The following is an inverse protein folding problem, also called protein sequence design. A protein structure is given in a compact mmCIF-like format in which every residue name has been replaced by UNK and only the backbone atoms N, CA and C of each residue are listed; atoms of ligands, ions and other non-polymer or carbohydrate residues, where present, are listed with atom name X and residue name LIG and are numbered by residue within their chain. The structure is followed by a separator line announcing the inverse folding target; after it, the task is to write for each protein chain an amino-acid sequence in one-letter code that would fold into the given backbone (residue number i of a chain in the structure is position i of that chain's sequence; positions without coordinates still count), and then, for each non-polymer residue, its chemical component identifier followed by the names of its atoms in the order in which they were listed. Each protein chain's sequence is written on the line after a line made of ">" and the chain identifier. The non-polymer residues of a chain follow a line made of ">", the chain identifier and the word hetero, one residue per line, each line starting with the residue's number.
data_IF_076058565888
#
_entry.id   IF_076058565888
#
_cell.length_a   1.000
_cell.length_b   1.000
_cell.length_c   1.000
_cell.angle_alpha   90.00
_cell.angle_beta   90.00
_cell.angle_gamma   90.00
#
_symmetry.space_group_name_H-M   'P 1'
#
loop_
_entity.id
_entity.type
_entity.pdbx_description
1 polymer ?
#
# COMPACT_ATOMS: atom_id res chain seq x y z
N UNK A 1 -19.07 -30.06 -5.59
CA UNK A 1 -17.54 -28.90 -5.52
C UNK A 1 -16.84 -29.85 -5.73
N UNK A 2 -15.28 -29.69 -5.68
CA UNK A 2 -13.91 -30.33 -5.16
C UNK A 2 -13.77 -29.51 -4.01
N UNK A 3 -12.77 -30.36 -3.51
CA UNK A 3 -12.55 -29.51 -2.30
C UNK A 3 -11.39 -28.92 -2.81
N UNK A 4 -10.57 -29.46 -3.87
CA UNK A 4 -9.49 -27.83 -4.22
C UNK A 4 -10.21 -26.38 -4.74
N UNK A 5 -11.52 -26.74 -5.54
CA UNK A 5 -11.85 -25.77 -6.57
C UNK A 5 -12.26 -24.71 -5.17
N UNK A 6 -12.62 -24.98 -3.97
CA UNK A 6 -12.68 -24.51 -2.72
C UNK A 6 -11.82 -23.67 -2.26
N UNK A 7 -10.51 -23.87 -1.79
CA UNK A 7 -9.47 -23.91 -1.44
C UNK A 7 -8.57 -22.80 -2.73
N UNK A 8 -8.76 -23.04 -3.90
CA UNK A 8 -8.32 -22.02 -4.77
C UNK A 8 -9.38 -20.53 -4.81
N UNK A 9 -10.61 -20.68 -4.11
CA UNK A 9 -11.47 -19.68 -3.84
C UNK A 9 -11.16 -18.84 -2.82
N UNK A 10 -10.37 -19.05 -2.00
CA UNK A 10 -10.51 -18.08 -1.35
C UNK A 10 -9.69 -16.61 -1.04
N UNK A 11 -10.26 -16.11 -0.49
CA UNK A 11 -10.25 -14.36 -0.41
C UNK A 11 -8.23 -14.28 -0.31
N UNK A 12 -7.79 -13.55 -0.97
CA UNK A 12 -6.23 -13.48 -0.73
C UNK A 12 -5.98 -11.62 -0.28
N UNK A 13 -5.57 -11.22 0.35
CA UNK A 13 -5.56 -9.94 0.93
C UNK A 13 -4.01 -9.62 1.08
N UNK A 14 -3.30 -8.66 -0.01
CA UNK A 14 -2.40 -8.13 0.34
C UNK A 14 -1.92 -6.75 0.45
N UNK A 15 -1.13 -6.41 1.33
CA UNK A 15 -0.79 -4.90 1.81
C UNK A 15 -0.37 -4.32 0.37
N UNK A 16 -0.17 -3.01 0.35
CA UNK A 16 0.36 -2.19 -0.60
C UNK A 16 1.76 -1.88 -0.20
N UNK A 17 1.83 -0.94 0.45
CA UNK A 17 3.40 -0.81 0.93
C UNK A 17 4.36 -1.35 1.20
N UNK A 18 5.24 -1.72 0.63
CA UNK A 18 6.51 -2.11 0.81
C UNK A 18 6.27 -3.67 0.30
N UNK A 19 5.08 -3.85 0.20
CA UNK A 19 4.51 -5.81 -0.26
C UNK A 19 4.46 -5.39 -1.65
N UNK A 20 3.77 -4.83 -2.39
CA UNK A 20 3.42 -4.93 -3.77
C UNK A 20 4.37 -3.93 -4.54
N UNK A 21 4.73 -2.87 -4.09
CA UNK A 21 5.82 -1.81 -4.40
C UNK A 21 6.26 -1.31 -3.43
N UNK A 22 7.16 -0.63 -3.84
CA UNK A 22 8.33 0.56 -2.98
C UNK A 22 7.98 1.86 -3.40
N UNK A 23 7.53 2.80 -2.37
CA UNK A 23 7.25 4.05 -2.71
C UNK A 23 8.08 5.46 -2.05
N UNK A 24 8.45 6.60 -3.10
CA UNK A 24 8.82 7.40 -2.27
C UNK A 24 8.21 8.28 -1.19
N UNK A 25 6.76 7.54 -0.99
CA UNK A 25 5.98 8.62 0.00
C UNK A 25 6.94 8.69 1.45
N UNK A 26 6.53 9.97 1.67
CA UNK A 26 7.29 10.82 2.85
C UNK A 26 6.07 11.71 3.49
N UNK A 27 6.21 11.12 4.97
CA UNK A 27 5.51 12.04 6.33
C UNK A 27 6.12 13.24 6.34
N UNK A 28 6.08 14.50 5.48
CA UNK A 28 6.63 15.83 6.07
C UNK A 28 6.17 15.91 7.30
N UNK A 29 7.40 17.04 7.67
CA UNK A 29 7.03 17.03 9.31
C UNK A 29 7.08 18.24 9.82
N UNK A 30 6.64 19.02 10.46
CA UNK A 30 7.04 20.45 11.10
C UNK A 30 7.40 19.97 12.54
N UNK A 31 8.59 20.29 13.01
CA UNK A 31 8.36 19.90 14.76
C UNK A 31 8.09 21.21 15.27
N UNK A 32 7.46 20.57 16.74
CA UNK A 32 7.41 22.11 17.96
C UNK A 32 8.48 23.29 17.37
N UNK A 33 9.94 23.03 17.29
CA UNK A 33 10.60 24.05 17.36
C UNK A 33 10.74 24.75 15.95
N UNK A 34 10.06 23.92 15.01
CA UNK A 34 9.81 24.79 13.64
C UNK A 34 10.63 24.05 12.84
N UNK A 35 11.40 23.42 13.23
CA UNK A 35 12.31 22.79 12.54
C UNK A 35 11.27 21.11 11.34
N UNK A 36 12.24 21.32 9.99
CA UNK A 36 11.44 19.97 9.41
C UNK A 36 12.04 19.40 8.77
N UNK A 37 11.57 17.79 8.49
CA UNK A 37 12.05 17.17 7.94
C UNK A 37 10.68 16.15 7.52
N UNK A 38 11.60 15.46 6.44
CA UNK A 38 10.57 14.09 5.34
C UNK A 38 11.15 12.75 6.55
N UNK A 39 9.89 12.68 6.96
CA UNK A 39 10.17 11.24 7.29
C UNK A 39 9.95 9.84 6.71
N UNK A 40 10.72 8.79 6.45
CA UNK A 40 9.98 7.64 5.71
C UNK A 40 9.16 6.98 6.57
N UNK A 41 8.37 5.80 6.33
CA UNK A 41 7.51 5.46 6.91
C UNK A 41 7.70 4.64 8.26
N UNK A 42 9.53 4.11 8.12
CA UNK A 42 9.90 3.90 9.36
C UNK A 42 10.53 4.59 10.18
N UNK A 43 10.93 5.71 9.55
CA UNK A 43 11.11 6.96 11.20
C UNK A 43 10.05 7.34 11.09
N UNK A 44 9.08 7.52 10.88
CA UNK A 44 8.33 8.13 11.51
C UNK A 44 6.97 6.82 12.63
N UNK A 45 7.44 5.64 11.94
CA UNK A 45 6.71 4.97 13.56
C UNK A 45 7.67 4.77 14.35
N UNK A 46 9.05 5.15 14.34
CA UNK A 46 9.96 5.05 15.44
C UNK A 46 9.39 6.41 16.30
N UNK A 47 9.60 7.68 15.31
CA UNK A 47 9.25 8.73 16.61
C UNK A 47 7.86 9.38 16.83
N UNK A 48 6.95 8.87 16.04
CA UNK A 48 5.51 8.92 16.30
C UNK A 48 5.24 8.81 17.77
N UNK A 49 5.69 7.44 18.74
CA UNK A 49 5.33 7.33 19.97
C UNK A 49 5.80 8.27 20.57
N UNK A 50 6.89 8.96 20.88
CA UNK A 50 7.77 9.96 21.03
C UNK A 50 7.26 11.84 20.68
N UNK A 51 6.43 12.01 19.87
CA UNK A 51 5.99 12.85 19.61
C UNK A 51 5.49 13.97 20.62
N UNK A 52 5.67 15.35 20.37
CA UNK A 52 5.54 16.78 21.02
C UNK A 52 4.54 17.25 20.56
N UNK A 53 3.97 17.57 21.38
CA UNK A 53 2.02 18.52 20.95
C UNK A 53 2.28 18.90 20.12
N UNK A 54 3.26 19.97 19.93
CA UNK A 54 3.09 21.02 18.77
C UNK A 54 3.58 20.53 17.12
N UNK A 55 3.89 19.14 17.45
CA UNK A 55 4.68 18.32 15.83
C UNK A 55 3.34 18.56 15.07
N UNK A 56 3.48 18.65 13.45
CA UNK A 56 2.46 18.14 12.72
C UNK A 56 3.23 17.50 11.58
N UNK A 57 2.13 17.09 10.78
CA UNK A 57 2.41 15.48 10.24
C UNK A 57 1.51 16.16 9.14
N UNK A 58 1.67 16.12 7.41
CA UNK A 58 1.57 16.37 6.24
C UNK A 58 1.56 15.02 5.81
N UNK A 59 0.48 14.26 5.19
CA UNK A 59 0.53 12.81 5.33
C UNK A 59 -0.07 12.80 3.43
N UNK A 60 -0.07 14.16 3.15
CA UNK A 60 -0.26 14.02 1.33
C UNK A 60 0.58 13.47 0.64
N UNK A 61 1.54 12.84 0.67
CA UNK A 61 2.54 11.89 -0.41
C UNK A 61 1.60 10.72 -0.47
N UNK A 62 0.87 10.44 0.78
CA UNK A 62 0.04 8.75 0.73
C UNK A 62 -1.37 9.03 0.25
N UNK A 63 -2.08 10.09 -0.57
CA UNK A 63 -2.72 10.46 -1.17
C UNK A 63 -2.19 10.38 -2.86
N UNK A 64 -1.36 9.78 -2.81
CA UNK A 64 -0.98 9.63 -4.10
C UNK A 64 0.30 8.22 -4.41
N UNK A 65 0.72 7.85 -5.39
CA UNK A 65 1.49 7.07 -5.01
C UNK A 65 2.94 7.60 -5.93
N UNK A 66 3.90 8.05 -4.84
CA UNK A 66 5.82 8.50 -5.15
C UNK A 66 6.28 7.20 -5.81
N UNK A 67 7.12 7.51 -7.27
CA UNK A 67 7.79 6.71 -7.37
C UNK A 67 7.94 5.69 -7.79
N UNK A 68 6.37 4.75 -7.60
CA UNK A 68 6.52 2.99 -7.24
C UNK A 68 7.43 2.30 -7.70
N UNK A 69 7.78 1.45 -7.02
CA UNK A 69 8.79 0.48 -7.76
C UNK A 69 8.58 -0.83 -7.54
N UNK A 70 7.66 -1.86 -8.51
CA UNK A 70 7.22 -2.89 -8.12
C UNK A 70 8.36 -3.90 -7.59
N UNK A 71 7.74 -4.66 -7.07
CA UNK A 71 8.31 -5.63 -6.09
C UNK A 71 7.58 -7.09 -7.21
N UNK A 72 8.39 -7.40 -7.99
CA UNK A 72 7.89 -8.63 -8.86
C UNK A 72 7.65 -9.72 -8.47
N UNK A 73 8.47 -10.15 -7.38
CA UNK A 73 8.10 -11.75 -6.50
C UNK A 73 6.48 -11.59 -5.69
N UNK A 74 5.83 -10.31 -5.42
CA UNK A 74 4.55 -10.36 -5.35
C UNK A 74 3.85 -10.46 -6.37
N UNK A 75 3.95 -9.41 -7.16
CA UNK A 75 3.05 -9.19 -8.32
C UNK A 75 2.81 -10.12 -9.02
N UNK A 76 3.79 -11.13 -9.46
CA UNK A 76 3.77 -12.30 -10.38
C UNK A 76 3.10 -13.39 -9.28
N UNK A 77 3.18 -13.31 -8.28
CA UNK A 77 1.86 -14.47 -6.98
C UNK A 77 0.79 -13.80 -7.31
N UNK A 78 0.19 -12.64 -7.15
CA UNK A 78 -0.97 -12.05 -7.69
C UNK A 78 -1.21 -12.55 -9.02
N UNK A 79 -0.74 -12.70 -10.12
CA UNK A 79 -1.01 -12.81 -11.32
C UNK A 79 -1.14 -14.51 -11.65
N UNK A 80 -0.69 -15.14 -10.60
CA UNK A 80 -0.92 -16.60 -10.78
C UNK A 80 -2.15 -16.79 -10.35
N UNK A 81 -2.32 -15.98 -8.37
CA UNK A 81 -3.78 -16.39 -8.35
C UNK A 81 -5.08 -16.01 -8.89
N UNK A 82 -4.97 -14.64 -9.43
CA UNK A 82 -5.98 -14.50 -10.28
C UNK A 82 -6.24 -15.05 -11.61
N UNK A 83 -5.22 -15.71 -12.00
CA UNK A 83 -5.27 -16.67 -13.35
C UNK A 83 -5.97 -18.31 -12.79
N UNK A 84 -5.74 -18.59 -11.38
CA UNK A 84 -5.97 -19.94 -11.28
C UNK A 84 -7.48 -19.53 -10.49
N UNK A 85 -7.68 -18.69 -9.43
CA UNK A 85 -9.26 -18.11 -8.62
C UNK A 85 -10.13 -17.27 -8.97
N UNK A 86 -9.79 -16.39 -10.20
CA UNK A 86 -10.14 -14.99 -10.55
C UNK A 86 -9.82 -13.74 -9.57
N UNK A 87 -9.94 -12.63 -10.70
CA UNK A 87 -9.77 -11.40 -9.93
C UNK A 87 -10.49 -11.15 -8.71
N UNK A 88 -11.62 -11.20 -8.06
CA UNK A 88 -12.45 -10.95 -7.11
C UNK A 88 -12.24 -11.87 -5.93
N UNK A 89 -11.48 -12.63 -6.12
CA UNK A 89 -10.86 -13.43 -4.92
C UNK A 89 -9.48 -12.77 -4.28
N UNK A 90 -8.62 -11.76 -5.23
CA UNK A 90 -7.15 -11.13 -5.14
C UNK A 90 -7.39 -9.83 -4.77
N UNK A 91 -7.13 -9.02 -3.27
CA UNK A 91 -7.56 -7.40 -3.25
C UNK A 91 -6.15 -7.22 -2.59
N UNK A 92 -6.31 -6.14 -2.88
CA UNK A 92 -5.71 -4.98 -1.64
C UNK A 92 -5.88 -4.41 -0.52
N UNK A 93 -5.81 -4.42 0.29
CA UNK A 93 -5.92 -3.59 1.82
C UNK A 93 -4.72 -3.24 1.91
N UNK A 94 -5.01 -1.63 2.38
CA UNK A 94 -3.76 -0.66 2.58
C UNK A 94 -4.26 0.48 3.82
N UNK A 95 -3.17 0.59 4.88
CA UNK A 95 -3.31 1.25 5.91
C UNK A 95 -3.28 3.04 5.66
N UNK A 96 -3.23 3.37 4.03
CA UNK A 96 -3.39 4.49 3.58
C UNK A 96 -4.79 5.23 3.38
N UNK A 97 -4.83 6.19 3.96
CA UNK A 97 -6.11 6.71 4.33
C UNK A 97 -6.38 7.81 2.74
N UNK A 98 -7.75 8.20 2.41
CA UNK A 98 -8.03 8.93 1.11
C UNK A 98 -8.34 7.81 0.23
N UNK A 99 -8.21 8.51 -1.13
CA UNK A 99 -9.18 7.64 -2.59
C UNK A 99 -7.71 6.07 -2.55
N UNK A 100 -8.47 5.16 -2.82
CA UNK A 100 -8.04 4.24 -3.52
C UNK A 100 -7.74 4.10 -5.16
N UNK A 101 -7.96 5.69 -5.48
CA UNK A 101 -7.78 5.54 -7.45
C UNK A 101 -6.48 5.75 -7.47
N UNK A 102 -5.39 6.20 -6.70
CA UNK A 102 -4.06 6.10 -7.52
C UNK A 102 -3.35 4.75 -7.23
N UNK A 103 -3.42 3.77 -5.86
CA UNK A 103 -3.19 2.77 -5.93
C UNK A 103 -3.50 1.79 -6.99
N UNK A 104 -5.19 2.00 -7.41
CA UNK A 104 -5.83 1.11 -8.14
C UNK A 104 -5.04 1.21 -9.81
N UNK A 105 -4.62 2.84 -10.01
CA UNK A 105 -4.42 2.78 -11.33
C UNK A 105 -2.51 2.69 -11.68
N UNK A 106 -2.09 2.32 -10.50
CA UNK A 106 -0.68 1.90 -10.52
C UNK A 106 -1.10 0.02 -10.39
N UNK A 107 -2.21 -0.31 -9.83
CA UNK A 107 -1.89 -1.62 -10.13
C UNK A 107 -2.49 -2.31 -11.84
N UNK A 108 -3.23 -1.71 -12.58
CA UNK A 108 -3.56 -1.52 -13.58
C UNK A 108 -2.54 -0.94 -14.47
N UNK A 109 -1.27 -0.40 -14.71
CA UNK A 109 -0.45 -0.35 -15.07
C UNK A 109 0.38 -1.57 -15.55
N UNK A 110 0.15 -2.53 -14.00
CA UNK A 110 1.01 -3.84 -14.04
C UNK A 110 0.25 -5.17 -14.55
N UNK A 111 -1.22 -4.64 -15.19
CA UNK A 111 -1.97 -5.59 -15.57
C UNK A 111 -2.65 -5.84 -14.18
N UNK A 112 -3.14 -5.62 -13.18
CA UNK A 112 -3.72 -6.08 -12.40
C UNK A 112 -4.95 -5.67 -12.20
N UNK A 113 -6.17 -6.26 -12.33
CA UNK A 113 -6.91 -5.35 -12.12
C UNK A 113 -7.91 -6.08 -10.98
N UNK A 114 -7.45 -5.37 -9.84
CA UNK A 114 -8.37 -6.00 -8.64
C UNK A 114 -8.81 -4.65 -7.66
N UNK A 115 -9.44 -5.52 -6.71
CA UNK A 115 -10.63 -4.32 -5.70
C UNK A 115 -9.05 -3.85 -4.55
N UNK A 116 -8.77 -2.53 -4.01
CA UNK A 116 -8.27 -1.65 -3.56
C UNK A 116 -9.50 -1.09 -2.67
N UNK A 117 -8.74 -1.43 -1.48
CA UNK A 117 -9.44 -1.23 0.01
C UNK A 117 -8.75 -0.20 0.88
N UNK A 118 -9.03 1.26 1.49
CA UNK A 118 -8.45 2.08 1.75
C UNK A 118 -8.85 2.41 3.17
#
# INVERSE_FOLDING_TARGET
>A
MKLRSLLERKLRVFDFDDTIASTQSKIHTTFENGKKKSLTPAEYANYFPKRKKGDKFDYSDFKKVVNPKEIPQITKVMKNMIKAAGERYVMVLTARGGSYKPIKNFMKTLGLKVKVIT
#
